data_IF_013796958190
#
_entry.id   IF_013796958190
#
_cell.length_a   1.000
_cell.length_b   1.000
_cell.length_c   1.000
_cell.angle_alpha   90.00
_cell.angle_beta   90.00
_cell.angle_gamma   90.00
#
_symmetry.space_group_name_H-M   'P 1'
#
loop_
_entity.id
_entity.type
_entity.pdbx_description
1 polymer ?
#
# COMPACT_ATOMS: atom_id res chain seq x y z
N UNK A 1 43.20 -6.89 -41.33
CA UNK A 1 42.13 -6.18 -40.71
C UNK A 1 40.71 -6.65 -40.79
N UNK A 2 40.35 -7.71 -40.98
CA UNK A 2 38.99 -8.48 -40.63
C UNK A 2 38.58 -9.17 -39.43
N UNK A 3 39.79 -9.88 -38.90
CA UNK A 3 39.34 -10.91 -38.02
C UNK A 3 39.28 -9.94 -36.37
N UNK A 4 39.91 -8.71 -36.50
CA UNK A 4 39.62 -8.45 -35.05
C UNK A 4 38.47 -7.68 -35.21
N UNK A 5 37.39 -6.93 -36.21
CA UNK A 5 36.54 -6.53 -36.09
C UNK A 5 35.43 -7.96 -35.52
N UNK A 6 35.52 -9.21 -35.70
CA UNK A 6 34.64 -10.06 -35.74
C UNK A 6 34.87 -10.44 -33.47
N UNK A 7 36.05 -9.88 -33.10
CA UNK A 7 36.27 -10.60 -31.84
C UNK A 7 35.34 -9.55 -30.70
N UNK A 8 35.26 -7.75 -31.72
CA UNK A 8 34.43 -6.93 -30.92
C UNK A 8 33.25 -6.84 -30.51
N UNK A 9 32.87 -7.97 -31.71
CA UNK A 9 31.26 -8.09 -31.94
C UNK A 9 30.87 -9.27 -31.16
N UNK A 10 31.93 -10.05 -31.36
CA UNK A 10 31.28 -11.80 -30.31
C UNK A 10 31.43 -11.17 -28.88
N UNK A 11 32.59 -10.50 -28.45
CA UNK A 11 32.51 -10.17 -26.88
C UNK A 11 31.17 -9.17 -26.14
N UNK A 12 30.90 -8.16 -27.21
CA UNK A 12 29.50 -6.94 -27.07
C UNK A 12 28.46 -8.02 -26.74
N UNK A 13 28.22 -9.22 -27.34
CA UNK A 13 26.95 -10.21 -27.58
C UNK A 13 26.98 -11.15 -26.29
N UNK A 14 27.95 -11.10 -25.10
CA UNK A 14 28.29 -12.15 -23.83
C UNK A 14 27.14 -11.25 -22.62
N UNK A 15 27.27 -9.41 -22.87
CA UNK A 15 27.02 -8.61 -21.56
C UNK A 15 25.79 -8.73 -21.36
N UNK A 16 24.78 -8.93 -22.50
CA UNK A 16 23.84 -8.82 -22.34
C UNK A 16 22.49 -10.04 -21.72
N UNK A 17 23.37 -11.05 -20.89
CA UNK A 17 22.14 -11.26 -19.95
C UNK A 17 21.80 -10.33 -18.82
N UNK A 18 20.81 -9.62 -18.77
CA UNK A 18 20.17 -8.94 -18.09
C UNK A 18 19.24 -10.43 -17.23
N UNK A 19 19.40 -10.63 -15.96
CA UNK A 19 18.84 -10.99 -15.57
C UNK A 19 17.63 -10.54 -15.00
N UNK A 20 16.56 -10.97 -15.92
CA UNK A 20 15.36 -10.50 -15.53
C UNK A 20 14.96 -11.68 -14.26
N UNK A 21 15.53 -11.11 -12.95
CA UNK A 21 15.22 -11.94 -11.86
C UNK A 21 13.31 -11.63 -11.45
N UNK A 22 13.04 -12.32 -12.14
CA UNK A 22 11.54 -12.56 -12.23
C UNK A 22 11.50 -13.06 -10.26
N UNK A 23 11.56 -11.76 -9.67
CA UNK A 23 11.43 -11.46 -8.07
C UNK A 23 9.41 -12.17 -7.98
N UNK A 24 9.37 -13.12 -8.85
CA UNK A 24 8.21 -13.95 -7.57
C UNK A 24 8.48 -13.84 -6.59
N UNK A 25 8.89 -12.92 -6.00
CA UNK A 25 8.70 -12.61 -4.59
C UNK A 25 7.12 -12.95 -3.75
N UNK A 26 7.24 -13.86 -2.95
CA UNK A 26 5.84 -14.06 -1.96
C UNK A 26 5.03 -13.15 -2.08
N UNK A 27 4.12 -13.21 -2.69
CA UNK A 27 2.72 -12.40 -2.73
C UNK A 27 2.01 -12.18 -1.50
N UNK A 28 2.75 -12.19 -0.13
CA UNK A 28 2.54 -11.80 0.74
C UNK A 28 2.53 -10.09 1.01
N UNK A 29 1.32 -9.65 1.68
CA UNK A 29 2.29 -8.06 2.19
C UNK A 29 3.31 -8.05 3.27
N UNK A 30 3.89 -6.98 2.70
CA UNK A 30 5.37 -6.67 3.73
C UNK A 30 4.53 -6.43 5.21
N UNK A 31 3.55 -6.04 5.42
CA UNK A 31 2.59 -5.75 6.82
C UNK A 31 1.57 -6.68 6.85
N UNK A 32 1.48 -7.68 7.75
CA UNK A 32 0.16 -8.49 8.15
C UNK A 32 -0.85 -7.85 8.44
N UNK A 33 -2.17 -8.36 7.94
CA UNK A 33 -3.60 -7.49 8.21
C UNK A 33 -3.36 -7.43 9.98
N UNK A 34 -3.05 -8.13 10.98
CA UNK A 34 -3.62 -8.22 12.19
C UNK A 34 -2.42 -6.60 12.68
N UNK A 35 -1.25 -6.98 12.22
CA UNK A 35 -0.21 -5.98 12.59
C UNK A 35 -0.71 -4.58 11.84
N UNK A 36 -1.20 -4.36 10.98
CA UNK A 36 -1.85 -2.94 10.23
C UNK A 36 -2.94 -3.11 10.83
N UNK A 37 -3.79 -3.81 12.08
CA UNK A 37 -5.00 -3.47 12.59
C UNK A 37 -4.89 -3.28 14.02
N UNK A 38 -3.95 -3.15 14.48
CA UNK A 38 -2.82 -2.55 15.61
C UNK A 38 -2.34 -1.31 15.24
N UNK A 39 -1.79 -1.53 14.08
CA UNK A 39 -0.75 0.65 13.69
C UNK A 39 -2.37 1.23 13.44
N UNK A 40 -3.44 0.43 12.73
CA UNK A 40 -4.65 1.92 12.55
C UNK A 40 -5.23 2.20 13.64
N UNK A 41 -5.48 1.17 14.85
CA UNK A 41 -6.20 1.30 15.74
C UNK A 41 -5.44 2.28 16.84
N UNK A 42 -3.85 2.25 16.46
CA UNK A 42 -3.28 3.00 17.32
C UNK A 42 -3.28 5.23 16.79
N UNK A 43 -3.70 4.86 15.75
CA UNK A 43 -3.52 5.97 14.73
C UNK A 43 -4.74 6.83 14.87
N UNK A 44 -6.16 6.10 15.16
CA UNK A 44 -7.27 6.57 15.26
C UNK A 44 -7.75 7.18 16.89
N UNK A 45 -6.54 6.01 17.45
CA UNK A 45 -6.88 7.11 19.04
C UNK A 45 -5.55 8.44 19.31
N UNK A 46 -4.63 8.54 18.31
CA UNK A 46 -3.80 9.55 18.77
C UNK A 46 -3.65 10.65 17.57
N UNK A 47 -3.35 10.57 16.24
CA UNK A 47 -3.33 11.06 15.29
C UNK A 47 -4.23 11.32 14.15
N UNK A 48 -5.66 10.90 14.76
CA UNK A 48 -6.67 10.79 13.42
C UNK A 48 -7.06 12.32 13.51
N UNK A 49 -7.48 12.41 12.03
CA UNK A 49 -7.90 14.09 12.07
C UNK A 49 -8.97 14.85 12.75
N UNK A 50 -9.98 13.78 13.13
CA UNK A 50 -11.24 13.88 13.56
C UNK A 50 -11.01 13.17 14.80
N UNK A 51 -12.32 13.54 15.90
CA UNK A 51 -12.33 12.73 16.97
C UNK A 51 -13.39 12.12 16.86
N UNK A 52 -13.47 10.71 16.91
CA UNK A 52 -14.55 9.65 16.72
C UNK A 52 -14.79 9.09 18.29
N UNK A 53 -14.72 9.65 19.44
CA UNK A 53 -14.63 9.74 20.90
C UNK A 53 -16.31 9.52 20.84
N UNK A 54 -17.12 10.16 19.94
CA UNK A 54 -18.43 9.89 19.90
C UNK A 54 -19.25 9.63 18.83
N UNK A 55 -18.37 8.81 17.62
CA UNK A 55 -18.72 8.16 16.93
C UNK A 55 -19.68 6.66 16.67
N UNK A 56 -20.63 6.28 16.56
CA UNK A 56 -20.84 4.91 16.99
C UNK A 56 -20.32 4.10 15.79
N UNK A 57 -20.07 3.27 15.54
CA UNK A 57 -19.33 2.48 14.45
C UNK A 57 -20.39 1.50 14.04
N UNK A 58 -20.63 1.57 13.10
CA UNK A 58 -21.71 0.73 12.27
C UNK A 58 -21.38 -0.71 11.61
N UNK A 59 -20.13 -0.86 10.98
CA UNK A 59 -19.10 -1.60 10.63
C UNK A 59 -17.47 -0.92 10.09
N UNK A 60 -17.09 -2.01 9.91
CA UNK A 60 -15.32 -2.03 9.34
C UNK A 60 -15.47 -2.97 8.05
N UNK A 61 -14.88 -2.57 7.24
CA UNK A 61 -14.69 -3.31 6.19
C UNK A 61 -12.83 -3.27 5.92
N UNK A 62 -12.05 -4.52 5.53
CA UNK A 62 -10.71 -4.14 4.98
C UNK A 62 -11.04 -4.72 3.86
N UNK A 63 -9.67 -4.30 3.11
CA UNK A 63 -8.85 -5.10 1.57
C UNK A 63 -7.82 -5.15 1.35
N UNK A 64 -6.96 -6.11 1.45
CA UNK A 64 -5.72 -6.14 0.46
C UNK A 64 -5.70 -5.25 -0.64
N UNK A 65 -4.99 -3.81 -1.03
CA UNK A 65 -5.17 -3.04 -1.99
C UNK A 65 -3.53 -3.05 -2.65
N UNK A 66 -3.36 -3.68 -4.38
CA UNK A 66 -2.17 -3.57 -4.60
C UNK A 66 -2.02 -2.58 -5.60
N UNK A 67 -3.46 -1.36 -6.12
CA UNK A 67 -3.89 -0.13 -7.15
C UNK A 67 -3.72 0.99 -6.42
N UNK A 68 -3.31 1.05 -5.52
CA UNK A 68 -3.41 2.56 -5.44
C UNK A 68 -2.52 3.52 -5.85
N UNK A 69 -3.28 4.64 -6.75
CA UNK A 69 -2.24 4.83 -8.29
C UNK A 69 -0.98 5.79 -7.44
N UNK A 70 -1.01 6.28 -6.27
CA UNK A 70 0.12 6.67 -5.78
C UNK A 70 1.18 6.53 -4.93
N UNK A 71 0.85 4.77 -4.73
CA UNK A 71 1.52 4.28 -3.63
C UNK A 71 1.54 3.02 -3.20
N UNK A 72 0.76 2.27 -4.69
CA UNK A 72 1.34 0.73 -4.43
C UNK A 72 0.48 -0.03 -3.65
N UNK A 73 0.95 -0.81 -2.86
CA UNK A 73 0.07 -1.81 -2.19
C UNK A 73 -0.39 -1.42 -0.80
N UNK A 74 -1.48 -1.55 -0.33
CA UNK A 74 -2.02 -1.41 1.22
C UNK A 74 -2.96 -1.89 1.48
N UNK A 75 -2.95 -2.31 2.78
CA UNK A 75 -4.22 -2.50 3.66
C UNK A 75 -5.41 -1.16 3.65
N UNK A 76 -6.33 -1.57 2.89
CA UNK A 76 -7.69 -0.45 2.59
C UNK A 76 -8.97 -0.95 3.69
N UNK A 77 -8.73 0.34 5.25
CA UNK A 77 -10.01 0.39 5.67
C UNK A 77 -11.03 1.27 5.29
N UNK A 78 -12.41 0.96 5.90
CA UNK A 78 -13.80 1.68 5.29
C UNK A 78 -13.95 1.25 6.31
N UNK A 79 -14.56 2.51 7.76
CA UNK A 79 -15.37 3.00 8.81
C UNK A 79 -16.66 3.03 8.47
N UNK A 80 -18.06 2.85 8.33
CA UNK A 80 -18.98 3.50 8.29
C UNK A 80 -19.55 3.55 10.18
N UNK A 81 -20.08 5.07 10.03
CA UNK A 81 -20.82 5.10 11.43
C UNK A 81 -21.93 5.54 10.81
N UNK A 82 -22.97 4.93 12.41
CA UNK A 82 -24.70 5.44 12.49
C UNK A 82 -25.30 6.52 12.56
N UNK A 83 -24.26 7.10 13.40
CA UNK A 83 -24.57 8.44 13.48
C UNK A 83 -22.90 9.36 13.04
N UNK A 84 -23.23 9.76 11.75
CA UNK A 84 -22.09 10.83 11.60
C UNK A 84 -22.90 12.31 11.61
N UNK A 85 -22.10 12.59 12.58
CA UNK A 85 -21.59 13.75 12.83
C UNK A 85 -20.71 14.40 11.86
N UNK A 86 -20.50 15.56 11.68
CA UNK A 86 -19.71 16.55 10.97
C UNK A 86 -18.30 15.11 10.21
N UNK A 87 -18.10 15.64 8.90
CA UNK A 87 -17.09 14.14 8.49
C UNK A 87 -17.21 13.09 8.47
N UNK A 88 -18.90 12.66 8.45
CA UNK A 88 -19.21 11.03 7.65
C UNK A 88 -18.47 10.22 7.96
N UNK A 89 -18.09 9.11 6.94
CA UNK A 89 -17.65 7.57 7.11
C UNK A 89 -15.99 8.37 6.58
N UNK A 90 -15.17 7.20 6.60
CA UNK A 90 -13.59 7.35 6.31
C UNK A 90 -13.46 6.10 5.49
N UNK A 91 -12.08 6.74 5.32
CA UNK A 91 -11.29 5.34 5.11
C UNK A 91 -9.57 5.26 5.37
N UNK A 92 -9.30 4.53 5.52
CA UNK A 92 -7.80 4.60 6.11
C UNK A 92 -6.55 3.61 5.09
N UNK A 93 -5.90 4.05 4.63
CA UNK A 93 -5.39 3.60 3.56
C UNK A 93 -3.48 3.36 4.29
N UNK A 94 -3.62 1.78 4.81
CA UNK A 94 -1.96 2.35 5.64
C UNK A 94 -1.30 0.88 4.33
N UNK A 95 -0.40 2.13 3.86
CA UNK A 95 0.74 1.54 3.00
C UNK A 95 1.59 0.63 3.49
N UNK A 96 2.53 -0.13 2.43
CA UNK A 96 3.81 -1.30 3.13
C UNK A 96 4.44 -0.53 3.11
N UNK A 97 4.97 0.80 3.08
CA UNK A 97 6.21 1.54 3.67
C UNK A 97 5.60 1.86 5.11
N UNK A 98 4.53 1.50 5.86
CA UNK A 98 4.06 2.35 6.86
C UNK A 98 3.43 3.65 7.25
N UNK A 99 3.06 4.09 6.16
CA UNK A 99 2.46 5.69 5.83
C UNK A 99 0.61 5.18 6.37
N UNK A 100 0.35 6.19 6.63
CA UNK A 100 -1.17 6.04 7.08
C UNK A 100 -1.95 7.71 6.22
N UNK A 101 -2.50 7.43 5.29
CA UNK A 101 -3.73 8.15 4.69
C UNK A 101 -5.19 8.11 5.28
N UNK A 102 -5.76 9.17 5.93
CA UNK A 102 -7.18 9.38 6.22
C UNK A 102 -7.48 10.17 5.18
N UNK A 103 -8.76 9.30 4.68
CA UNK A 103 -9.81 10.19 4.06
C UNK A 103 -11.32 10.54 4.27
N UNK A 104 -12.25 11.24 4.07
CA UNK A 104 -13.32 11.66 4.88
C UNK A 104 -14.28 11.68 4.05
N UNK A 105 -15.24 11.08 4.29
CA UNK A 105 -16.33 10.56 2.91
C UNK A 105 -17.93 11.54 3.64
N UNK A 106 -18.10 12.41 2.80
CA UNK A 106 -19.04 13.27 2.98
C UNK A 106 -18.87 14.61 3.38
N UNK A 107 -19.82 15.50 3.79
CA UNK A 107 -19.42 16.72 4.58
C UNK A 107 -19.50 16.87 6.33
#
# INVERSE_FOLDING_TARGET
MKILFIAVFTALLLTGVSFAQDQTGSSEPAISLFQSVEVVKGYLNSKAKQDYSDKYLHSVSYHYSEGHPRKGACWLYHFAFKQPRLGGDISIYHFMDGEIIEFQHGP
#
